data_IF_545066226983
#
_entry.id   IF_545066226983
#
_cell.length_a   1.000
_cell.length_b   1.000
_cell.length_c   1.000
_cell.angle_alpha   90.00
_cell.angle_beta   90.00
_cell.angle_gamma   90.00
#
_symmetry.space_group_name_H-M   'P 1'
#
loop_
_entity.id
_entity.type
_entity.pdbx_description
1 polymer ?
#
# COMPACT_ATOMS: atom_id res chain seq x y z
N UNK A 1 -37.01 -34.82 43.03
CA UNK A 1 -35.37 -34.42 43.06
C UNK A 1 -34.78 -32.88 43.36
N UNK A 2 -34.34 -32.62 44.50
CA UNK A 2 -34.07 -31.52 44.81
C UNK A 2 -32.53 -31.33 44.40
N UNK A 3 -32.70 -30.26 43.20
CA UNK A 3 -32.08 -29.09 42.63
C UNK A 3 -31.65 -28.55 43.85
N UNK A 4 -30.00 -29.21 43.83
CA UNK A 4 -29.08 -28.37 45.20
C UNK A 4 -28.16 -27.07 44.15
N UNK A 5 -29.34 -26.30 44.33
CA UNK A 5 -28.75 -25.01 43.59
C UNK A 5 -27.21 -24.76 44.59
N UNK A 6 -26.28 -24.78 43.87
CA UNK A 6 -25.33 -24.31 43.98
C UNK A 6 -24.94 -23.21 45.26
N UNK A 7 -24.81 -22.88 46.47
CA UNK A 7 -24.18 -22.22 47.27
C UNK A 7 -23.71 -20.74 46.51
N UNK A 8 -24.26 -19.70 47.03
CA UNK A 8 -23.57 -18.63 46.11
C UNK A 8 -22.09 -18.86 46.29
N UNK A 9 -20.79 -18.54 45.33
CA UNK A 9 -19.41 -18.27 45.50
C UNK A 9 -19.17 -18.03 46.57
N UNK A 10 -18.33 -18.10 47.82
CA UNK A 10 -17.45 -16.86 48.35
C UNK A 10 -17.25 -15.69 48.11
N UNK A 11 -17.81 -14.59 48.39
CA UNK A 11 -17.44 -13.06 48.08
C UNK A 11 -16.08 -13.08 47.72
N UNK A 12 -15.04 -13.75 48.70
CA UNK A 12 -13.56 -13.31 48.95
C UNK A 12 -13.35 -14.04 47.75
N UNK A 13 -13.99 -15.11 47.18
CA UNK A 13 -13.49 -15.89 46.10
C UNK A 13 -13.48 -15.28 44.85
N UNK A 14 -14.97 -14.95 44.31
CA UNK A 14 -15.59 -13.56 43.57
C UNK A 14 -14.67 -12.74 43.13
N UNK A 15 -14.21 -12.41 44.13
CA UNK A 15 -13.49 -10.79 44.23
C UNK A 15 -11.81 -11.39 43.73
N UNK A 16 -10.91 -12.43 44.17
CA UNK A 16 -10.22 -13.15 43.93
C UNK A 16 -10.18 -13.00 41.78
N UNK A 17 -11.27 -14.21 41.63
CA UNK A 17 -11.48 -14.20 40.47
C UNK A 17 -11.13 -13.36 39.60
N UNK A 18 -12.16 -12.21 40.06
CA UNK A 18 -12.07 -10.74 39.64
C UNK A 18 -10.84 -9.96 39.37
N UNK A 19 -10.16 -10.18 39.98
CA UNK A 19 -9.02 -9.72 40.33
C UNK A 19 -7.85 -10.52 39.66
N UNK A 20 -7.63 -12.21 39.25
CA UNK A 20 -6.75 -12.62 38.51
C UNK A 20 -7.25 -12.46 37.14
N UNK A 21 -9.00 -11.93 36.75
CA UNK A 21 -9.21 -12.12 35.23
C UNK A 21 -8.94 -10.64 34.69
N UNK A 22 -8.78 -9.37 35.87
CA UNK A 22 -8.49 -7.93 35.26
C UNK A 22 -7.17 -8.73 34.78
N UNK A 23 -6.37 -9.04 35.67
CA UNK A 23 -4.40 -9.32 35.96
C UNK A 23 -4.30 -10.08 33.70
N UNK A 24 -5.31 -11.25 33.65
CA UNK A 24 -5.13 -12.22 33.03
C UNK A 24 -5.65 -11.07 31.28
N UNK A 25 -6.40 -9.99 31.44
CA UNK A 25 -6.86 -9.34 30.62
C UNK A 25 -5.98 -8.17 30.07
N UNK A 26 -5.39 -7.58 31.24
CA UNK A 26 -4.22 -6.96 30.89
C UNK A 26 -2.65 -7.36 30.60
N UNK A 27 -2.51 -8.78 31.08
CA UNK A 27 -1.30 -9.33 30.18
C UNK A 27 -1.82 -9.67 28.80
N UNK A 28 -3.06 -10.32 28.48
CA UNK A 28 -3.50 -10.46 26.92
C UNK A 28 -3.05 -9.04 26.59
N UNK A 29 -3.44 -7.54 26.98
CA UNK A 29 -3.64 -6.37 25.94
C UNK A 29 -1.98 -6.07 25.70
N UNK A 30 -1.10 -6.37 26.83
CA UNK A 30 0.14 -6.31 26.44
C UNK A 30 1.19 -7.02 25.52
N UNK A 31 0.78 -8.37 25.64
CA UNK A 31 1.37 -9.26 24.88
C UNK A 31 0.76 -8.99 23.50
N UNK A 32 -0.62 -8.85 23.17
CA UNK A 32 -1.01 -8.14 21.80
C UNK A 32 -0.53 -6.80 21.30
N UNK A 33 -0.07 -6.02 22.24
CA UNK A 33 0.47 -4.47 21.86
C UNK A 33 2.34 -4.92 21.38
N UNK A 34 2.69 -5.99 21.90
CA UNK A 34 4.10 -6.75 21.96
C UNK A 34 4.09 -6.94 20.54
N UNK A 35 3.09 -8.09 20.18
CA UNK A 35 3.06 -8.59 19.31
C UNK A 35 3.40 -7.59 17.76
N UNK A 36 2.12 -6.77 18.07
CA UNK A 36 1.69 -5.73 16.70
C UNK A 36 2.89 -4.93 16.94
N UNK A 37 3.82 -4.59 18.10
CA UNK A 37 4.87 -4.27 17.62
C UNK A 37 6.05 -5.03 17.11
N UNK A 38 6.50 -6.28 17.30
CA UNK A 38 6.83 -6.91 16.49
C UNK A 38 6.72 -7.41 15.15
N UNK A 39 5.20 -7.93 14.95
CA UNK A 39 4.80 -7.96 13.34
C UNK A 39 5.06 -6.44 12.69
N UNK A 40 5.03 -5.00 13.40
CA UNK A 40 5.44 -3.99 12.57
C UNK A 40 6.86 -3.88 12.48
N UNK A 41 7.71 -4.18 13.37
CA UNK A 41 9.07 -4.07 12.81
C UNK A 41 9.56 -5.39 12.02
N UNK A 42 9.03 -6.49 11.94
CA UNK A 42 9.12 -7.18 11.61
C UNK A 42 8.63 -7.28 9.32
N UNK A 43 7.25 -6.25 9.36
CA UNK A 43 7.06 -6.23 8.07
C UNK A 43 7.85 -4.97 7.34
N UNK A 44 8.55 -5.49 6.13
CA UNK A 44 8.90 -4.47 5.13
C UNK A 44 8.11 -3.11 5.13
N UNK A 45 8.39 -2.34 4.91
CA UNK A 45 7.12 -1.10 4.79
C UNK A 45 8.05 0.27 5.23
N UNK A 46 7.41 1.43 4.44
CA UNK A 46 8.24 2.73 4.75
C UNK A 46 8.18 3.32 6.33
N UNK A 47 7.76 2.83 6.66
CA UNK A 47 8.24 3.07 8.28
C UNK A 47 9.41 2.85 8.88
N UNK A 48 9.61 2.21 8.31
CA UNK A 48 11.54 1.30 8.98
C UNK A 48 12.39 2.70 7.93
N UNK A 49 11.93 3.08 7.15
CA UNK A 49 13.32 4.15 6.55
C UNK A 49 12.99 5.56 6.70
N UNK A 50 11.76 5.98 7.40
CA UNK A 50 11.52 7.37 7.89
C UNK A 50 12.57 8.19 8.40
N UNK A 51 13.64 7.79 8.74
CA UNK A 51 14.28 8.41 9.67
C UNK A 51 15.73 8.66 8.78
N UNK A 52 15.77 7.92 7.32
CA UNK A 52 16.78 8.04 6.35
C UNK A 52 16.63 8.51 5.10
N UNK A 53 17.08 9.59 5.07
CA UNK A 53 16.28 10.32 3.52
C UNK A 53 17.26 9.32 2.27
N UNK A 54 18.38 9.04 2.71
CA UNK A 54 19.48 8.18 1.89
C UNK A 54 18.39 6.68 1.51
N UNK A 55 17.83 6.29 2.55
CA UNK A 55 17.18 5.04 2.21
C UNK A 55 15.60 5.22 1.48
N UNK A 56 15.36 6.44 1.74
CA UNK A 56 14.28 7.03 0.54
C UNK A 56 14.10 7.23 -0.23
N UNK A 57 15.83 7.44 -0.90
CA UNK A 57 15.20 8.24 -2.14
C UNK A 57 16.46 6.65 -2.89
N UNK A 58 17.39 5.86 -2.28
CA UNK A 58 17.27 4.48 -2.86
C UNK A 58 16.10 3.80 -3.21
N UNK A 59 15.03 3.71 -2.19
CA UNK A 59 13.66 2.58 -2.35
C UNK A 59 13.22 3.34 -3.16
N UNK A 60 12.92 4.62 -3.53
CA UNK A 60 11.91 5.36 -3.79
C UNK A 60 12.12 6.39 -4.85
N UNK A 61 13.49 6.59 -5.38
CA UNK A 61 13.57 7.70 -5.92
C UNK A 61 13.57 9.28 -5.68
N UNK A 62 12.77 9.55 -4.57
CA UNK A 62 12.27 10.53 -4.09
C UNK A 62 13.53 11.30 -2.83
N UNK A 63 13.48 12.57 -3.04
CA UNK A 63 14.71 13.43 -2.13
C UNK A 63 14.74 13.50 -1.08
N UNK A 64 13.51 13.22 -0.71
CA UNK A 64 13.31 12.94 1.31
C UNK A 64 12.20 12.35 1.35
N UNK A 65 11.78 11.87 2.55
CA UNK A 65 10.67 11.29 2.82
C UNK A 65 9.66 12.36 3.16
N UNK A 66 10.06 13.72 2.94
CA UNK A 66 8.96 15.19 3.08
C UNK A 66 8.69 15.16 1.80
N UNK A 67 8.85 15.04 0.44
CA UNK A 67 8.71 14.74 -0.35
C UNK A 67 7.46 13.79 -1.19
N UNK A 68 8.03 12.76 -0.72
CA UNK A 68 7.40 11.24 -0.47
C UNK A 68 6.26 11.61 -0.10
N UNK A 69 5.58 11.82 1.32
CA UNK A 69 4.80 12.45 1.77
C UNK A 69 3.81 13.41 1.42
N UNK A 70 4.15 14.37 0.76
CA UNK A 70 3.84 15.46 -0.01
C UNK A 70 3.17 14.51 -0.77
N UNK A 71 3.55 14.86 -1.75
CA UNK A 71 3.39 13.32 -3.28
C UNK A 71 2.04 12.75 -2.37
N UNK A 72 2.26 11.63 -1.85
CA UNK A 72 1.40 10.95 -0.88
C UNK A 72 0.15 11.62 -0.90
N UNK A 73 0.19 12.87 -0.07
CA UNK A 73 -0.78 13.14 0.29
C UNK A 73 -2.36 13.46 -0.87
N UNK A 74 -1.15 14.42 -2.13
CA UNK A 74 -2.04 14.63 -3.24
C UNK A 74 -2.79 12.96 -3.98
N UNK A 75 -2.05 11.85 -3.55
CA UNK A 75 -2.81 11.00 -3.97
C UNK A 75 -3.81 10.16 -3.45
N UNK A 76 -3.71 10.29 -1.77
CA UNK A 76 -4.72 9.98 -1.05
C UNK A 76 -5.98 10.65 -1.00
N UNK A 77 -6.30 11.96 -1.60
CA UNK A 77 -7.89 12.35 -2.35
C UNK A 77 -8.34 11.53 -2.80
N UNK A 78 -7.60 10.66 -4.16
CA UNK A 78 -8.04 10.28 -5.30
C UNK A 78 -8.14 9.11 -4.94
N UNK A 79 -7.46 8.23 -3.66
CA UNK A 79 -7.33 6.62 -3.43
C UNK A 79 -8.83 6.27 -3.32
N UNK A 80 -10.35 6.90 -2.67
CA UNK A 80 -11.45 6.17 -2.79
C UNK A 80 -11.53 5.93 -4.46
N UNK A 81 -11.59 6.82 -5.32
CA UNK A 81 -11.84 6.19 -6.98
C UNK A 81 -10.96 4.51 -7.17
N UNK A 82 -9.86 4.42 -6.41
CA UNK A 82 -8.79 2.95 -6.73
C UNK A 82 -9.58 1.92 -5.91
N UNK A 83 -10.43 2.16 -4.62
CA UNK A 83 -10.74 1.42 -4.08
C UNK A 83 -12.03 1.03 -4.23
N UNK A 84 -12.85 1.60 -4.80
CA UNK A 84 -14.41 1.24 -5.99
C UNK A 84 -14.01 0.92 -6.91
N UNK A 85 -12.75 0.79 -7.69
CA UNK A 85 -12.28 -0.19 -8.76
C UNK A 85 -11.80 -1.32 -8.63
N UNK A 86 -11.36 -1.66 -7.42
CA UNK A 86 -11.00 -2.91 -6.85
C UNK A 86 -11.54 -3.87 -5.99
N UNK A 87 -12.67 -3.16 -5.21
CA UNK A 87 -14.03 -3.93 -4.93
C UNK A 87 -15.17 -3.98 -6.41
N UNK A 88 -14.72 -3.53 -7.32
CA UNK A 88 -15.85 -3.81 -8.55
C UNK A 88 -15.50 -5.10 -8.98
N UNK A 89 -13.78 -5.26 -9.06
CA UNK A 89 -13.45 -6.04 -9.81
C UNK A 89 -13.45 -7.64 -9.20
N UNK A 90 -13.97 -7.16 -7.70
CA UNK A 90 -13.54 -8.56 -6.72
C UNK A 90 -14.96 -9.37 -6.62
N UNK A 91 -16.16 -8.74 -7.48
CA UNK A 91 -17.20 -9.17 -7.24
C UNK A 91 -18.00 -10.02 -5.88
N UNK A 92 -19.06 -9.12 -5.13
CA UNK A 92 -19.39 -9.35 -4.54
C UNK A 92 -19.07 -9.32 -3.02
N UNK A 93 -19.54 -9.07 -1.89
CA UNK A 93 -19.02 -8.39 -0.30
C UNK A 93 -18.98 -9.58 0.23
N UNK A 94 -17.98 -10.41 -0.10
CA UNK A 94 -17.48 -11.68 1.15
C UNK A 94 -17.79 -10.88 2.19
N UNK A 95 -18.34 -11.41 3.28
CA UNK A 95 -18.64 -11.32 4.67
C UNK A 95 -17.30 -11.29 5.19
N UNK A 96 -16.49 -10.10 6.10
CA UNK A 96 -15.60 -10.05 6.52
C UNK A 96 -15.22 -10.79 7.66
N UNK A 97 -14.50 -12.04 7.56
CA UNK A 97 -13.58 -12.73 7.79
C UNK A 97 -12.63 -11.95 7.89
N UNK A 98 -12.37 -11.11 9.33
CA UNK A 98 -11.34 -10.33 10.30
C UNK A 98 -9.71 -11.12 9.77
N UNK A 99 -8.79 -10.21 9.74
CA UNK A 99 -7.36 -10.32 9.26
C UNK A 99 -6.93 -10.71 8.15
N UNK A 100 -6.95 -10.65 6.46
CA UNK A 100 -6.29 -11.09 5.61
C UNK A 100 -5.93 -9.94 5.42
N UNK A 101 -4.29 -10.20 5.80
CA UNK A 101 -2.86 -9.50 5.49
C UNK A 101 -2.66 -8.66 4.51
N UNK A 102 -3.72 -7.77 4.51
CA UNK A 102 -3.69 -6.30 3.14
C UNK A 102 -2.76 -5.58 3.63
N UNK A 103 -1.80 -5.18 3.02
CA UNK A 103 -0.68 -3.80 2.97
C UNK A 103 -1.49 -2.80 2.94
N UNK A 104 -0.98 -1.98 4.09
CA UNK A 104 -1.81 -0.34 3.93
C UNK A 104 -1.54 0.47 2.81
N UNK A 105 -2.31 1.03 2.28
CA UNK A 105 -2.34 1.40 0.78
C UNK A 105 -0.53 2.54 0.66
N UNK A 106 -0.16 2.92 1.93
CA UNK A 106 0.75 3.89 2.10
C UNK A 106 2.31 2.63 1.64
N UNK A 107 2.25 1.03 2.38
CA UNK A 107 2.99 0.07 1.87
C UNK A 107 3.11 -0.33 0.79
N UNK A 108 1.45 -0.53 -0.23
CA UNK A 108 1.82 -1.24 -1.35
C UNK A 108 2.14 0.03 -2.28
N UNK A 109 2.02 1.47 -1.96
CA UNK A 109 2.60 2.25 -2.94
C UNK A 109 4.26 2.38 -2.79
N UNK A 110 4.55 1.95 -1.44
CA UNK A 110 6.16 1.92 -1.46
C UNK A 110 6.71 1.05 -2.32
N UNK A 111 6.09 -0.20 -2.08
CA UNK A 111 6.08 -1.33 -2.97
C UNK A 111 6.41 -1.02 -4.10
N UNK A 112 5.23 -0.62 -4.54
CA UNK A 112 4.97 -0.27 -6.55
C UNK A 112 6.12 0.54 -6.43
N UNK A 113 6.75 1.52 -5.52
CA UNK A 113 8.34 2.71 -5.72
C UNK A 113 8.86 1.66 -5.94
N UNK A 114 9.35 0.46 -5.04
CA UNK A 114 10.85 -0.16 -5.30
C UNK A 114 10.82 -0.64 -6.16
N UNK A 115 9.50 -1.43 -6.69
CA UNK A 115 9.64 -2.00 -8.30
C UNK A 115 10.13 -0.86 -9.01
N UNK A 116 10.00 0.34 -9.52
CA UNK A 116 9.93 1.26 -10.47
C UNK A 116 11.70 1.63 -10.10
N UNK A 117 12.18 1.80 -8.81
CA UNK A 117 12.85 2.42 -8.43
C UNK A 117 14.47 1.36 -7.97
N UNK A 118 14.30 0.47 -8.33
CA UNK A 118 14.98 -0.66 -8.20
C UNK A 118 15.18 -1.50 -9.53
N UNK A 119 14.11 -2.05 -10.34
CA UNK A 119 13.57 -3.11 -10.80
C UNK A 119 13.37 -4.23 -10.56
N UNK A 120 13.38 -4.47 -8.87
CA UNK A 120 13.57 -5.64 -8.21
C UNK A 120 12.31 -6.47 -9.01
N UNK A 121 12.54 -7.86 -9.08
CA UNK A 121 11.48 -9.09 -9.56
C UNK A 121 10.28 -9.34 -8.39
N UNK A 122 9.47 -9.17 -9.04
CA UNK A 122 7.68 -9.52 -8.29
C UNK A 122 8.60 -11.30 -7.20
N UNK A 123 9.06 -11.59 -7.47
CA UNK A 123 9.65 -12.66 -6.54
C UNK A 123 10.20 -11.78 -5.10
N UNK A 124 11.00 -11.73 -5.36
CA UNK A 124 12.25 -10.74 -4.36
C UNK A 124 11.06 -9.59 -3.61
N UNK A 125 10.46 -9.24 -4.38
CA UNK A 125 9.50 -8.29 -4.17
C UNK A 125 8.68 -9.40 -2.51
N UNK A 126 7.82 -10.31 -3.10
CA UNK A 126 7.03 -11.07 -2.78
C UNK A 126 7.66 -11.59 -0.97
N UNK A 127 9.21 -12.03 -1.20
CA UNK A 127 9.58 -12.59 -0.38
C UNK A 127 10.11 -10.81 0.70
N UNK A 128 10.41 -10.21 0.33
CA UNK A 128 10.86 -8.77 1.34
C UNK A 128 10.08 -8.31 2.05
N UNK A 129 8.61 -8.16 1.40
CA UNK A 129 7.10 -8.08 1.99
C UNK A 129 6.24 -8.89 2.79
N UNK A 130 6.94 -9.95 2.70
CA UNK A 130 5.97 -11.48 3.41
C UNK A 130 4.71 -11.75 3.14
N UNK A 131 4.40 -11.20 1.53
CA UNK A 131 3.23 -11.31 0.80
C UNK A 131 3.38 -12.72 -0.82
N UNK A 132 2.24 -13.15 -1.27
CA UNK A 132 2.24 -13.65 -2.05
C UNK A 132 2.79 -12.83 -3.67
N UNK A 133 3.61 -13.67 -4.24
CA UNK A 133 3.37 -12.63 -5.50
C UNK A 133 2.40 -12.61 -6.67
N UNK A 134 1.47 -13.01 -6.43
CA UNK A 134 0.16 -12.73 -6.97
C UNK A 134 -0.19 -11.82 -6.44
N UNK A 135 -0.33 -11.54 -5.44
CA UNK A 135 -0.54 -10.13 -4.63
C UNK A 135 0.38 -8.85 -5.09
N UNK A 136 1.74 -9.49 -5.28
CA UNK A 136 2.41 -7.93 -5.68
C UNK A 136 2.08 -8.06 -6.93
N UNK A 137 1.95 -9.09 -7.75
CA UNK A 137 1.55 -8.45 -9.30
C UNK A 137 0.21 -7.66 -9.23
N UNK A 138 -0.75 -7.87 -8.56
CA UNK A 138 -2.02 -6.85 -8.15
C UNK A 138 -1.78 -5.51 -7.88
N UNK A 139 -1.01 -5.70 -6.80
CA UNK A 139 -0.33 -4.09 -6.26
C UNK A 139 0.15 -2.79 -7.41
N UNK A 140 1.18 -3.81 -7.97
CA UNK A 140 1.78 -3.00 -9.11
C UNK A 140 0.71 -2.83 -10.42
N UNK A 141 -0.31 -4.00 -10.73
CA UNK A 141 -0.95 -3.24 -11.80
C UNK A 141 -1.89 -2.29 -11.44
N UNK A 142 -2.60 -2.15 -9.93
CA UNK A 142 -3.87 -1.39 -9.83
C UNK A 142 -2.61 -0.18 -9.62
N UNK A 143 -1.50 0.31 -8.94
CA UNK A 143 -0.95 0.96 -8.69
C UNK A 143 -0.30 2.21 -10.14
N UNK A 144 -0.42 1.00 -11.11
CA UNK A 144 0.20 1.89 -13.18
C UNK A 144 -1.37 2.29 -12.94
N UNK A 145 -1.78 1.45 -12.98
CA UNK A 145 -3.71 2.00 -13.44
C UNK A 145 -4.01 3.12 -12.88
N UNK A 146 -4.25 2.94 -11.20
CA UNK A 146 -4.15 4.32 -10.65
C UNK A 146 -3.32 5.54 -10.78
N UNK A 147 -1.80 5.70 -10.83
CA UNK A 147 -1.22 6.50 -11.37
C UNK A 147 -1.34 6.80 -12.85
N UNK A 148 -1.67 5.88 -13.95
CA UNK A 148 -1.94 6.67 -15.34
C UNK A 148 -3.33 7.49 -14.95
N UNK A 149 -4.09 7.02 -14.56
CA UNK A 149 -5.33 7.88 -14.11
C UNK A 149 -5.19 9.44 -14.08
N UNK A 150 -4.64 9.24 -12.58
CA UNK A 150 -4.01 10.19 -11.89
C UNK A 150 -3.42 11.33 -12.56
N UNK A 151 -2.19 10.62 -12.80
CA UNK A 151 -1.12 11.87 -13.62
C UNK A 151 -1.89 12.06 -15.08
N UNK A 152 -2.55 10.90 -15.48
CA UNK A 152 -2.82 11.63 -16.79
C UNK A 152 -4.26 12.48 -17.10
N UNK A 153 -4.72 13.02 -15.80
CA UNK A 153 -5.92 13.86 -15.31
C UNK A 153 -4.56 15.28 -15.62
N UNK A 154 -3.51 15.05 -15.10
CA UNK A 154 -2.55 16.22 -15.16
C UNK A 154 -1.88 16.42 -16.66
N UNK A 155 -2.13 17.54 -17.29
CA UNK A 155 -1.54 17.74 -18.52
C UNK A 155 -0.47 17.62 -18.49
N UNK A 156 0.74 16.47 -18.35
CA UNK A 156 2.46 16.84 -18.23
C UNK A 156 2.57 16.41 -19.75
N UNK A 157 1.69 15.69 -20.82
CA UNK A 157 2.10 15.86 -21.97
C UNK A 157 2.06 17.64 -22.58
N UNK A 158 3.15 18.02 -23.16
CA UNK A 158 3.64 19.36 -24.06
C UNK A 158 2.53 18.73 -25.50
N UNK A 159 1.58 19.20 -25.52
CA UNK A 159 0.77 19.67 -26.68
C UNK A 159 1.56 19.16 -28.19
N UNK A 160 1.05 18.24 -29.16
CA UNK A 160 1.76 18.25 -30.34
C UNK A 160 2.53 19.68 -31.03
N UNK A 161 1.37 20.75 -30.59
CA UNK A 161 1.75 21.89 -31.12
C UNK A 161 2.78 22.29 -30.72
N UNK A 162 3.27 22.37 -29.22
CA UNK A 162 4.17 23.22 -28.76
C UNK A 162 5.61 22.57 -28.82
N UNK A 163 5.00 21.52 -28.97
CA UNK A 163 6.57 20.59 -29.51
C UNK A 163 6.72 20.81 -31.04
N UNK A 164 6.07 21.13 -31.77
CA UNK A 164 6.16 21.16 -33.45
C UNK A 164 6.97 23.02 -33.20
N UNK A 165 6.39 23.71 -32.57
CA UNK A 165 6.54 25.31 -32.15
C UNK A 165 8.17 25.06 -31.96
N UNK A 166 8.61 24.44 -31.03
CA UNK A 166 9.80 24.68 -30.49
C UNK A 166 10.51 23.48 -31.01
N UNK A 167 10.41 23.07 -31.82
CA UNK A 167 11.44 21.73 -32.88
C UNK A 167 12.26 22.47 -33.63
N UNK A 168 13.59 22.37 -33.44
CA UNK A 168 14.71 22.68 -34.18
C UNK A 168 14.69 22.64 -35.66
N UNK A 169 14.99 23.97 -36.38
CA UNK A 169 14.80 23.78 -37.87
C UNK A 169 15.18 22.59 -38.56
N UNK A 170 16.69 21.70 -37.74
CA UNK A 170 17.08 20.64 -38.46
C UNK A 170 16.41 19.45 -38.66
N UNK A 171 14.93 19.09 -37.82
CA UNK A 171 14.07 18.49 -37.53
C UNK A 171 12.60 18.49 -38.11
N UNK A 172 12.50 19.71 -39.09
CA UNK A 172 11.62 20.01 -39.89
C UNK A 172 11.69 19.61 -41.37
N UNK A 173 12.05 18.67 -41.68
CA UNK A 173 12.57 18.22 -42.83
C UNK A 173 12.18 16.87 -42.67
N UNK A 174 11.96 16.20 -41.66
CA UNK A 174 11.85 14.97 -41.42
C UNK A 174 9.98 15.10 -41.78
N UNK A 175 9.06 14.26 -42.19
CA UNK A 175 7.80 14.18 -41.81
C UNK A 175 7.81 12.85 -41.12
N UNK A 176 6.84 12.58 -39.98
CA UNK A 176 6.43 12.16 -39.48
C UNK A 176 7.49 10.66 -39.16
N UNK A 177 8.54 11.28 -38.70
CA UNK A 177 9.72 10.08 -38.89
C UNK A 177 10.00 9.70 -37.60
N UNK A 178 9.85 9.18 -36.26
CA UNK A 178 10.21 9.28 -35.69
C UNK A 178 10.09 9.64 -33.99
N UNK A 179 9.34 10.61 -33.99
CA UNK A 179 8.60 10.72 -32.29
C UNK A 179 8.26 8.70 -31.96
N UNK A 180 9.19 8.68 -31.56
CA UNK A 180 8.92 7.17 -30.94
C UNK A 180 7.94 7.38 -30.01
N UNK A 181 6.90 8.02 -29.80
CA UNK A 181 5.19 7.79 -29.32
C UNK A 181 5.28 6.08 -28.98
N UNK A 182 5.59 5.21 -27.69
CA UNK A 182 5.08 4.36 -27.25
C UNK A 182 3.43 4.00 -27.85
N UNK A 183 2.84 4.11 -29.00
CA UNK A 183 1.30 3.53 -28.88
C UNK A 183 1.17 2.34 -28.01
N UNK A 184 0.78 2.27 -26.74
CA UNK A 184 0.16 1.09 -26.50
C UNK A 184 -1.16 1.55 -26.62
N UNK A 185 -2.24 1.39 -27.30
CA UNK A 185 -3.40 1.84 -27.63
C UNK A 185 -3.87 1.40 -28.98
N UNK A 186 -3.76 0.04 -29.51
CA UNK A 186 -4.89 -0.76 -30.30
C UNK A 186 -4.45 -1.90 -30.44
N UNK A 187 -5.40 -3.06 -29.66
CA UNK A 187 -5.28 -4.50 -29.93
C UNK A 187 -6.87 -4.29 -29.64
N UNK A 188 -7.98 -4.40 -30.16
CA UNK A 188 -9.09 -5.46 -30.09
C UNK A 188 -9.46 -6.36 -29.51
#
# INVERSE_FOLDING_TARGET
>A
MQHDYASAPDPAIVDLVLEENTSLRDENRLLRQQLERLTLKQRFGIHRFTASDKDIRFFTRFSSYDILMRFWGMLQNALPSMVSVRQAQRGAPMESTALTHTLQPIDEFFLFLNYLALGLKQRDLADRYGIHQSTVSRIISSWSNFLFTVLGSVRIWIPEEEIRRNLPADFRDYPDSGTVTYDAGHLT
#
